data_IF_002813392234
#
_entry.id   IF_002813392234
#
_cell.length_a   1.000
_cell.length_b   1.000
_cell.length_c   1.000
_cell.angle_alpha   90.00
_cell.angle_beta   90.00
_cell.angle_gamma   90.00
#
_symmetry.space_group_name_H-M   'P 1'
#
loop_
_entity.id
_entity.type
_entity.pdbx_description
1 polymer ?
#
# COMPACT_ATOMS: atom_id res chain seq x y z
N UNK A 1 -2.05 -20.38 4.16
CA UNK A 1 -2.40 -19.67 3.92
C UNK A 1 -1.67 -18.36 3.74
N UNK A 2 -0.61 -18.07 4.54
CA UNK A 2 0.38 -16.96 4.76
C UNK A 2 1.25 -16.62 3.25
N UNK A 3 1.83 -18.20 2.51
CA UNK A 3 2.26 -18.10 1.43
C UNK A 3 1.86 -17.73 0.99
N UNK A 4 0.32 -18.02 0.57
CA UNK A 4 -0.55 -17.50 -0.87
C UNK A 4 -0.62 -16.20 -0.64
N UNK A 5 -1.28 -15.34 0.23
CA UNK A 5 -1.18 -13.77 0.34
C UNK A 5 -0.21 -13.04 0.32
N UNK A 6 1.13 -13.66 0.50
CA UNK A 6 2.43 -12.99 0.25
C UNK A 6 2.55 -12.81 -1.18
N UNK A 7 2.73 -14.18 -1.58
CA UNK A 7 2.66 -14.36 -3.60
C UNK A 7 1.47 -13.65 -4.47
N UNK A 8 -0.08 -13.90 -3.86
CA UNK A 8 -0.86 -12.97 -4.47
C UNK A 8 -0.42 -11.19 -4.34
N UNK A 9 0.02 -11.11 -3.22
CA UNK A 9 0.22 -9.65 -2.99
C UNK A 9 1.31 -9.10 -3.57
N UNK A 10 2.34 -9.95 -3.79
CA UNK A 10 3.65 -9.58 -5.10
C UNK A 10 3.51 -9.52 -6.09
N UNK A 11 2.55 -10.76 -6.66
CA UNK A 11 1.65 -10.82 -8.20
C UNK A 11 1.29 -9.60 -8.45
N UNK A 12 -0.04 -9.17 -8.12
CA UNK A 12 -0.40 -8.17 -8.57
C UNK A 12 0.30 -6.69 -7.84
N UNK A 13 1.09 -6.97 -7.29
CA UNK A 13 2.04 -5.45 -7.43
C UNK A 13 3.02 -5.37 -8.42
N UNK A 14 3.57 -6.38 -8.57
CA UNK A 14 4.00 -6.52 -9.93
C UNK A 14 3.46 -6.17 -11.21
N UNK A 15 2.43 -6.83 -11.28
CA UNK A 15 1.29 -6.03 -12.56
C UNK A 15 1.06 -4.51 -12.18
N UNK A 16 0.72 -4.09 -11.57
CA UNK A 16 0.40 -2.67 -10.84
C UNK A 16 1.80 -1.85 -11.63
N UNK A 17 3.22 -2.29 -11.17
CA UNK A 17 4.21 -1.78 -11.59
C UNK A 17 4.29 -2.07 -13.06
N UNK A 18 3.98 -3.21 -13.74
CA UNK A 18 4.50 -3.29 -15.07
C UNK A 18 3.09 -2.40 -15.57
N UNK A 19 2.15 -2.37 -15.47
CA UNK A 19 0.68 -1.38 -15.87
C UNK A 19 1.44 -0.23 -15.68
N UNK A 20 1.96 0.57 -14.98
CA UNK A 20 2.34 2.26 -14.89
C UNK A 20 3.22 1.83 -16.33
N UNK A 21 4.93 0.94 -16.29
CA UNK A 21 5.48 1.19 -17.43
C UNK A 21 4.83 1.01 -18.83
N UNK A 22 3.42 0.16 -18.73
CA UNK A 22 2.95 -0.03 -20.30
C UNK A 22 1.78 1.47 -20.37
N UNK A 23 1.56 2.48 -19.50
CA UNK A 23 1.58 3.61 -19.22
C UNK A 23 1.91 4.64 -19.76
N UNK A 24 3.25 4.71 -19.62
CA UNK A 24 4.41 5.17 -19.65
C UNK A 24 4.39 4.94 -21.15
N UNK A 25 4.77 3.75 -21.75
CA UNK A 25 5.41 3.32 -23.08
C UNK A 25 3.96 3.55 -24.20
N UNK A 26 2.54 4.09 -23.41
CA UNK A 26 1.64 3.96 -24.45
C UNK A 26 1.20 2.62 -25.09
N UNK A 27 0.91 1.28 -24.20
CA UNK A 27 0.73 0.41 -24.50
C UNK A 27 -0.45 -0.33 -24.19
N UNK A 28 -1.32 -0.65 -25.18
CA UNK A 28 -2.37 -1.59 -25.00
C UNK A 28 -2.29 -2.05 -23.59
N UNK A 29 -3.78 -2.27 -23.04
CA UNK A 29 -3.85 -2.90 -21.98
C UNK A 29 -3.44 -1.97 -20.79
N UNK A 30 -2.89 -1.28 -20.41
CA UNK A 30 -1.89 -0.69 -19.34
C UNK A 30 -3.20 -0.04 -18.26
N UNK A 31 -4.22 0.60 -18.61
CA UNK A 31 -5.31 0.71 -17.67
C UNK A 31 -6.07 -0.42 -17.34
N UNK A 32 -6.40 -1.75 -17.70
CA UNK A 32 -6.91 -2.84 -16.80
C UNK A 32 -5.57 -3.07 -16.32
N UNK A 33 -4.49 -3.20 -16.89
CA UNK A 33 -3.68 -3.91 -15.55
C UNK A 33 -2.94 -2.83 -14.13
N UNK A 34 -3.62 -1.78 -14.44
CA UNK A 34 -3.40 -0.51 -13.09
C UNK A 34 -4.43 -0.99 -12.79
N UNK A 35 -5.60 -0.78 -13.21
CA UNK A 35 -6.48 -1.37 -12.19
C UNK A 35 -6.72 -2.59 -11.30
N UNK A 36 -6.80 -3.16 -11.83
CA UNK A 36 -6.72 -4.41 -11.44
C UNK A 36 -5.58 -5.01 -10.65
N UNK A 37 -4.29 -4.38 -11.18
CA UNK A 37 -3.03 -4.52 -10.17
C UNK A 37 -3.13 -3.54 -8.71
N UNK A 38 -3.29 -2.48 -8.90
CA UNK A 38 -3.79 -1.69 -7.70
C UNK A 38 -4.90 -1.81 -6.56
N UNK A 39 -5.90 -2.23 -7.41
CA UNK A 39 -7.24 -2.81 -6.47
C UNK A 39 -7.06 -4.12 -5.60
N UNK A 40 -6.05 -4.76 -6.40
CA UNK A 40 -6.09 -6.64 -5.25
C UNK A 40 -4.81 -6.47 -5.01
N UNK A 41 -3.48 -5.75 -5.03
CA UNK A 41 -2.73 -5.53 -4.14
C UNK A 41 -2.79 -4.36 -3.13
N UNK A 42 -3.59 -3.17 -3.53
CA UNK A 42 -4.28 -2.28 -2.13
C UNK A 42 -4.92 -2.40 -0.98
N UNK A 43 -6.05 -2.65 -1.89
CA UNK A 43 -7.24 -3.18 -1.74
C UNK A 43 -8.10 -4.83 -0.96
N UNK A 44 -7.59 -5.94 -1.34
CA UNK A 44 -7.44 -6.62 -1.02
C UNK A 44 -6.44 -7.83 -0.85
N UNK A 45 -5.19 -7.56 -1.21
CA UNK A 45 -4.43 -8.52 -0.39
C UNK A 45 -3.35 -7.53 0.83
N UNK A 46 -3.33 -6.22 0.59
CA UNK A 46 -2.78 -5.29 1.96
C UNK A 46 -3.61 -5.23 3.24
N UNK A 47 -5.06 -5.46 3.02
CA UNK A 47 -6.27 -5.74 4.29
C UNK A 47 -6.08 -6.92 4.66
N UNK A 48 -5.52 -7.78 4.07
CA UNK A 48 -5.94 -8.87 4.13
C UNK A 48 -4.64 -9.46 5.20
N UNK A 49 -3.37 -9.00 4.98
CA UNK A 49 -2.27 -9.47 5.83
C UNK A 49 -2.14 -8.30 6.60
N UNK A 50 -3.00 -7.02 6.61
CA UNK A 50 -2.91 -6.41 8.42
C UNK A 50 -4.53 -7.35 9.39
N UNK A 51 -5.30 -7.91 8.71
CA UNK A 51 -6.18 -8.82 9.43
C UNK A 51 -5.54 -9.86 9.79
N UNK A 52 -4.62 -10.23 9.18
CA UNK A 52 -4.01 -11.56 9.75
C UNK A 52 -2.84 -11.28 10.75
N UNK A 53 -1.91 -10.29 10.19
CA UNK A 53 -1.13 -9.80 11.49
C UNK A 53 -1.99 -9.62 12.90
N UNK A 54 -2.84 -8.67 12.87
CA UNK A 54 -4.29 -8.55 13.41
C UNK A 54 -4.25 -9.39 14.99
N UNK A 55 -4.71 -10.56 14.19
CA UNK A 55 -5.03 -11.58 14.36
C UNK A 55 -4.14 -12.68 15.28
N UNK A 56 -3.15 -12.21 14.97
CA UNK A 56 -1.71 -13.35 14.97
C UNK A 56 -1.19 -12.12 16.44
N UNK A 57 -1.81 -11.72 17.18
CA UNK A 57 -1.26 -10.60 18.39
C UNK A 57 0.21 -9.64 18.00
N UNK A 58 0.62 -10.27 16.91
CA UNK A 58 1.79 -9.63 16.41
C UNK A 58 1.53 -8.00 16.57
N UNK A 59 0.59 -7.31 16.71
CA UNK A 59 0.37 -6.28 16.57
C UNK A 59 -0.30 -5.53 18.14
N UNK A 60 0.01 -6.51 19.12
CA UNK A 60 -0.44 -5.79 20.47
C UNK A 60 0.16 -4.86 20.86
N UNK A 61 0.99 -3.81 20.51
CA UNK A 61 1.97 -2.92 20.84
C UNK A 61 1.31 -2.06 19.97
N UNK A 62 -0.02 -0.92 20.76
CA UNK A 62 -0.60 0.10 20.26
C UNK A 62 0.05 1.28 19.46
N UNK A 63 0.97 1.03 19.25
CA UNK A 63 2.07 1.78 18.16
C UNK A 63 2.62 0.96 16.78
N UNK A 64 2.59 -0.87 16.98
CA UNK A 64 2.34 -1.53 15.68
C UNK A 64 1.12 -1.04 15.22
N UNK A 65 0.05 -0.95 15.94
CA UNK A 65 -1.44 -0.77 15.33
C UNK A 65 -1.77 0.59 14.76
N UNK A 66 -0.87 1.57 15.23
CA UNK A 66 -1.18 3.25 14.37
C UNK A 66 -0.13 2.82 13.33
N UNK A 67 0.78 2.22 13.02
CA UNK A 67 2.08 2.21 12.16
C UNK A 67 0.84 1.69 10.95
N UNK A 68 0.40 0.25 10.76
CA UNK A 68 -0.29 -0.63 9.99
C UNK A 68 -1.72 -0.02 9.40
N UNK A 69 -2.41 0.90 10.72
CA UNK A 69 -3.59 1.78 9.97
C UNK A 69 -3.47 3.17 9.24
N UNK A 70 -2.09 3.70 9.34
CA UNK A 70 -1.69 4.80 8.70
C UNK A 70 -1.05 4.38 7.45
N UNK A 71 -0.36 3.28 7.68
CA UNK A 71 0.11 1.93 6.37
C UNK A 71 -0.64 2.17 5.23
N UNK A 72 -2.34 1.29 6.15
CA UNK A 72 -3.34 0.91 5.16
C UNK A 72 -4.42 2.11 4.67
N UNK A 73 -4.57 3.61 5.06
CA UNK A 73 -5.30 4.25 4.87
C UNK A 73 -4.33 5.22 3.65
N UNK A 74 -3.37 5.34 3.81
CA UNK A 74 -2.30 5.80 2.48
C UNK A 74 -2.37 4.90 1.44
N UNK A 75 -2.53 3.61 1.68
CA UNK A 75 -2.42 2.74 0.32
C UNK A 75 -3.79 2.97 -0.26
N UNK A 76 -4.52 3.21 0.32
CA UNK A 76 -5.90 3.36 -0.01
C UNK A 76 -6.40 4.37 -0.65
N UNK A 77 -5.83 5.19 -0.24
CA UNK A 77 -6.19 6.59 -0.63
C UNK A 77 -5.04 7.00 -2.23
N UNK A 78 -3.69 6.26 -1.84
CA UNK A 78 -2.84 6.42 -3.12
C UNK A 78 -3.58 5.24 -4.12
N UNK A 79 -3.79 4.20 -3.95
CA UNK A 79 -4.65 3.35 -5.53
C UNK A 79 -5.86 4.17 -6.01
N UNK A 80 -6.93 5.09 -5.24
CA UNK A 80 -7.63 5.86 -5.85
C UNK A 80 -7.48 7.46 -6.31
N UNK A 81 -5.93 8.07 -5.68
CA UNK A 81 -5.68 9.07 -6.25
C UNK A 81 -5.23 8.24 -7.58
N UNK A 82 -4.57 7.22 -7.96
CA UNK A 82 -3.91 6.27 -9.42
C UNK A 82 -5.36 6.35 -10.01
N UNK A 83 -6.52 6.23 -9.80
CA UNK A 83 -7.79 5.87 -10.79
C UNK A 83 -8.49 6.91 -11.16
N UNK A 84 -8.00 8.18 -10.69
CA UNK A 84 -8.70 9.66 -10.73
C UNK A 84 -7.61 10.12 -11.24
N UNK A 85 -6.27 9.89 -11.43
CA UNK A 85 -5.60 10.45 -12.19
C UNK A 85 -5.60 10.17 -13.73
N UNK A 86 -5.94 8.73 -13.75
CA UNK A 86 -6.24 7.78 -15.23
C UNK A 86 -7.64 8.82 -15.67
N UNK A 87 -8.23 8.94 -14.89
CA UNK A 87 -9.40 9.65 -15.46
C UNK A 87 -9.61 10.73 -15.81
N UNK A 88 -8.22 11.55 -15.64
CA UNK A 88 -8.19 12.83 -15.96
C UNK A 88 -9.47 13.77 -14.88
N UNK A 89 -9.58 12.94 -13.69
CA UNK A 89 -10.21 13.74 -12.25
C UNK A 89 -9.55 14.74 -11.62
N UNK A 90 -10.06 15.87 -11.41
CA UNK A 90 -9.43 17.63 -11.15
C UNK A 90 -8.93 17.12 -9.67
N UNK A 91 -9.19 16.13 -8.88
CA UNK A 91 -9.18 15.77 -7.93
C UNK A 91 -7.67 14.59 -7.67
N UNK A 92 -7.53 14.56 -8.84
CA UNK A 92 -6.49 13.25 -8.58
C UNK A 92 -4.85 14.08 -8.06
N UNK A 93 -4.72 15.01 -8.11
CA UNK A 93 -3.58 15.40 -7.72
C UNK A 93 -3.85 15.58 -6.20
N UNK A 94 -4.19 16.25 -5.78
CA UNK A 94 -4.66 16.71 -4.58
C UNK A 94 -4.74 15.18 -3.58
N UNK A 95 -5.71 14.59 -4.15
CA UNK A 95 -6.19 12.99 -3.05
C UNK A 95 -4.38 12.50 -3.37
N UNK A 96 -3.09 12.55 -4.74
CA UNK A 96 -1.88 11.85 -4.33
C UNK A 96 -1.01 12.61 -3.37
N UNK A 97 -1.34 14.02 -3.17
CA UNK A 97 -0.48 14.46 -2.14
C UNK A 97 -1.19 14.22 -1.11
N UNK A 98 -2.10 14.17 -0.76
CA UNK A 98 -2.19 13.62 0.43
C UNK A 98 -2.33 12.08 1.08
N UNK A 99 -1.99 11.14 0.14
CA UNK A 99 -1.47 10.00 0.52
C UNK A 99 -0.03 9.90 0.50
N UNK A 100 0.89 10.89 -0.28
CA UNK A 100 2.34 11.20 0.44
C UNK A 100 2.04 11.39 1.31
N UNK A 101 1.74 12.84 2.17
CA UNK A 101 1.70 13.22 3.24
C UNK A 101 1.91 11.99 4.58
N UNK A 102 0.23 11.40 4.32
CA UNK A 102 0.20 10.52 4.89
C UNK A 102 1.03 9.25 5.46
N UNK A 103 1.85 8.60 3.87
CA UNK A 103 2.99 7.99 4.05
C UNK A 103 4.47 8.45 4.98
N UNK A 104 4.73 10.00 4.17
CA UNK A 104 5.86 10.67 4.99
C UNK A 104 6.15 10.94 6.00
N UNK A 105 4.65 11.77 6.38
CA UNK A 105 4.13 11.96 7.83
C UNK A 105 4.12 11.40 8.99
N UNK A 106 3.27 9.90 8.62
CA UNK A 106 2.28 9.18 9.48
C UNK A 106 3.15 8.54 9.34
N UNK A 107 2.80 7.37 8.14
CA UNK A 107 4.11 6.05 8.20
C UNK A 107 5.21 6.26 8.19
N UNK A 108 5.87 6.72 8.01
CA UNK A 108 7.53 6.69 7.59
C UNK A 108 8.00 7.15 9.05
N UNK A 109 7.76 7.86 9.78
CA UNK A 109 8.63 8.06 11.29
C UNK A 109 7.94 6.90 12.13
N UNK A 110 6.59 6.15 12.31
CA UNK A 110 6.15 5.45 13.34
C UNK A 110 6.75 3.43 12.42
N UNK A 111 7.04 3.91 11.39
CA UNK A 111 7.92 2.66 10.70
C UNK A 111 8.96 2.67 11.40
N UNK A 112 10.39 3.90 11.19
CA UNK A 112 11.67 4.00 10.80
C UNK A 112 11.90 3.75 12.96
N UNK A 113 10.93 4.38 13.95
CA UNK A 113 11.22 4.20 15.24
C UNK A 113 11.03 3.01 15.97
N UNK A 114 9.93 1.92 14.85
CA UNK A 114 9.67 1.10 15.67
C UNK A 114 10.81 -0.23 15.15
N UNK A 115 11.46 0.21 14.01
CA UNK A 115 12.65 -0.69 13.88
C UNK A 115 13.58 -0.69 14.64
N UNK A 116 13.97 0.70 15.24
CA UNK A 116 15.04 1.56 15.84
C UNK A 116 15.13 0.46 17.38
N UNK A 117 13.78 0.83 17.71
CA UNK A 117 13.11 0.01 19.19
C UNK A 117 13.35 -1.17 19.20
N UNK A 118 13.23 -2.31 18.18
CA UNK A 118 13.93 -3.73 17.79
C UNK A 118 15.05 -3.91 17.89
N UNK A 119 15.78 -2.62 17.15
CA UNK A 119 17.51 -3.25 17.35
C UNK A 119 18.43 -2.84 18.40
N UNK A 120 17.18 -2.41 19.52
CA UNK A 120 17.92 -2.05 20.70
C UNK A 120 17.77 -3.44 21.38
N UNK A 121 16.35 -3.97 21.25
CA UNK A 121 15.99 -5.26 22.28
C UNK A 121 16.53 -6.86 21.81
N UNK A 122 16.91 -6.12 20.37
CA UNK A 122 17.82 -7.40 20.08
C UNK A 122 19.56 -7.73 20.72
N UNK A 123 19.23 -6.72 21.27
CA UNK A 123 21.35 -6.51 22.30
C UNK A 123 20.60 -7.14 23.67
#
# INVERSE_FOLDING_TARGET
>A
MKKIIYISGWLFSFIFVIGFLFKILQLPYSFIMLYVGGTVAGLICFPLVFYYKWRTHKLSTKRVLFQWVFGQSAVVIFVISTWLRFTNDFFANITFIIAFVILAFAFLPFLFFNMYQQSIEEI
#
